data_IF_518287709673
#
_entry.id   IF_518287709673
#
_cell.length_a   1.000
_cell.length_b   1.000
_cell.length_c   1.000
_cell.angle_alpha   90.00
_cell.angle_beta   90.00
_cell.angle_gamma   90.00
#
_symmetry.space_group_name_H-M   'P 1'
#
loop_
_entity.id
_entity.type
_entity.pdbx_description
1 polymer ?
#
# COMPACT_ATOMS: atom_id res chain seq x y z
N UNK A 1 1.96 3.81 15.71
CA UNK A 1 2.60 4.66 15.14
C UNK A 1 3.41 4.41 13.66
N UNK A 2 3.05 5.62 12.77
CA UNK A 2 3.34 5.65 11.48
C UNK A 2 4.52 6.27 11.03
N UNK A 3 5.40 5.57 9.98
CA UNK A 3 6.63 6.44 9.46
C UNK A 3 6.25 6.26 7.61
N UNK A 4 7.12 6.74 6.97
CA UNK A 4 7.26 7.20 5.63
C UNK A 4 8.69 6.71 5.18
N UNK A 5 7.96 5.73 4.31
CA UNK A 5 9.50 5.27 3.79
C UNK A 5 9.49 5.79 2.04
N UNK A 6 11.09 5.91 1.87
CA UNK A 6 11.13 6.17 -0.20
C UNK A 6 11.86 5.20 -0.47
N UNK A 7 11.49 5.08 -1.51
CA UNK A 7 12.48 3.70 -2.35
C UNK A 7 13.04 4.37 -3.50
N UNK A 8 14.26 3.96 -3.73
CA UNK A 8 15.01 4.49 -5.17
C UNK A 8 14.29 3.68 -6.23
N UNK A 9 13.21 2.77 -6.46
CA UNK A 9 13.02 2.27 -7.45
C UNK A 9 11.37 2.14 -7.11
N UNK A 10 10.68 3.19 -8.36
CA UNK A 10 9.37 2.94 -8.34
C UNK A 10 8.32 1.85 -8.20
N UNK A 11 9.19 1.16 -9.06
CA UNK A 11 8.45 -0.73 -9.47
C UNK A 11 8.47 -1.16 -8.56
N UNK A 12 9.71 -1.19 -6.93
CA UNK A 12 9.62 -1.54 -5.65
C UNK A 12 8.36 -1.39 -5.38
N UNK A 13 8.06 0.14 -4.97
CA UNK A 13 6.73 0.93 -4.67
C UNK A 13 5.32 -0.02 -4.73
N UNK A 14 4.79 0.14 -5.99
CA UNK A 14 4.25 -0.14 -7.09
C UNK A 14 3.92 -2.40 -6.65
N UNK A 15 4.99 -2.78 -6.70
CA UNK A 15 5.08 -4.35 -6.03
C UNK A 15 4.61 -4.18 -4.48
N UNK A 16 4.98 -3.51 -4.10
CA UNK A 16 4.84 -3.45 -2.61
C UNK A 16 2.73 -3.14 -2.67
N UNK A 17 2.47 -2.37 -3.12
CA UNK A 17 1.45 -1.54 -2.94
C UNK A 17 0.33 -2.49 -3.14
N UNK A 18 0.63 -3.32 -4.22
CA UNK A 18 -0.39 -4.23 -5.08
C UNK A 18 -0.62 -5.89 -4.19
N UNK A 19 0.56 -5.66 -3.27
CA UNK A 19 0.43 -7.03 -2.59
C UNK A 19 -0.81 -7.24 -1.35
N UNK A 20 -0.38 -8.22 -0.55
CA UNK A 20 -1.60 -8.20 0.73
C UNK A 20 -1.47 -7.11 1.40
N UNK A 21 -2.75 -6.56 1.95
CA UNK A 21 -2.30 -5.38 2.51
C UNK A 21 -3.57 -5.83 4.23
N UNK A 22 -2.97 -5.95 4.85
CA UNK A 22 -1.91 -6.26 5.58
C UNK A 22 -0.66 -6.63 5.34
N UNK A 23 0.60 -6.23 5.58
CA UNK A 23 1.72 -7.11 5.64
C UNK A 23 1.64 -7.65 6.70
N UNK A 24 2.62 -8.75 6.72
CA UNK A 24 3.36 -9.68 7.76
C UNK A 24 4.73 -9.10 8.01
N UNK A 25 5.02 -8.21 8.58
CA UNK A 25 6.89 -8.26 9.27
C UNK A 25 6.45 -8.17 10.40
N UNK A 26 8.20 -8.96 11.07
CA UNK A 26 8.31 -9.25 12.20
C UNK A 26 7.14 -9.87 13.10
N UNK A 27 6.38 -10.56 13.04
CA UNK A 27 4.90 -10.98 13.55
C UNK A 27 3.94 -10.15 13.47
N UNK A 28 3.77 -8.85 13.17
CA UNK A 28 3.57 -7.42 13.06
C UNK A 28 2.40 -7.29 11.39
N UNK A 29 1.49 -7.02 12.15
CA UNK A 29 0.41 -6.42 10.94
C UNK A 29 0.82 -5.30 10.05
N UNK A 30 1.05 -4.85 9.16
CA UNK A 30 1.52 -3.46 9.06
C UNK A 30 0.48 -2.92 7.60
N UNK A 31 0.23 -1.56 7.45
CA UNK A 31 -0.62 -1.17 6.94
C UNK A 31 -0.27 -0.48 6.06
N UNK A 32 -0.08 -0.70 4.86
CA UNK A 32 1.19 0.33 3.88
C UNK A 32 -0.03 0.72 3.38
N UNK A 33 0.47 2.28 2.53
CA UNK A 33 -0.64 3.16 1.77
C UNK A 33 0.53 4.04 1.07
N UNK A 34 0.39 4.48 -0.31
CA UNK A 34 1.00 5.47 -0.84
C UNK A 34 0.80 6.58 0.27
N UNK A 35 2.08 7.50 -0.29
CA UNK A 35 2.14 8.97 0.61
C UNK A 35 1.55 9.47 -0.31
N UNK A 36 0.46 10.36 0.65
CA UNK A 36 -0.36 11.54 0.48
C UNK A 36 0.24 13.32 1.24
N UNK A 37 0.38 14.08 0.27
CA UNK A 37 1.40 15.17 0.81
C UNK A 37 0.01 15.83 1.34
N UNK A 38 -0.03 16.40 2.29
CA UNK A 38 -1.17 17.59 2.50
C UNK A 38 -1.88 18.31 1.67
N UNK A 39 -3.25 18.49 1.55
CA UNK A 39 -3.01 19.26 0.53
C UNK A 39 -3.40 18.74 -1.44
N UNK A 40 -2.98 17.52 -1.05
CA UNK A 40 -2.99 17.12 -2.56
C UNK A 40 -4.52 16.37 -2.57
N UNK A 41 -5.20 16.50 -3.79
CA UNK A 41 -6.72 15.92 -3.49
C UNK A 41 -6.39 14.59 -4.34
N UNK A 42 -6.73 13.46 -3.24
CA UNK A 42 -6.79 12.31 -3.47
C UNK A 42 -7.33 11.78 -4.58
N UNK A 43 -6.87 11.40 -5.88
CA UNK A 43 -6.98 10.42 -6.88
C UNK A 43 -7.16 8.98 -6.00
N UNK A 44 -8.12 8.49 -5.84
CA UNK A 44 -8.22 7.54 -4.97
C UNK A 44 -8.00 6.33 -5.90
N UNK A 45 -6.66 5.68 -5.34
CA UNK A 45 -6.42 4.04 -5.88
C UNK A 45 -7.02 3.36 -4.81
N UNK A 46 -8.36 3.08 -4.64
CA UNK A 46 -9.11 2.30 -4.70
C UNK A 46 -9.54 1.50 -5.28
N UNK A 47 -8.83 0.36 -5.34
CA UNK A 47 -8.87 -0.91 -6.48
C UNK A 47 -8.13 -1.54 -6.14
N UNK A 48 -8.10 -2.88 -5.47
CA UNK A 48 -7.54 -4.11 -5.57
C UNK A 48 -8.09 -4.89 -4.38
N UNK A 49 -9.54 -4.71 -4.37
CA UNK A 49 -10.14 -5.60 -3.02
C UNK A 49 -11.62 -6.20 -3.94
N UNK A 50 -10.79 -6.65 -5.56
CA UNK A 50 -12.21 -7.54 -6.43
C UNK A 50 -10.85 -8.95 -6.87
N UNK A 51 -11.30 -10.22 -7.24
CA UNK A 51 -10.34 -11.33 -7.54
C UNK A 51 -10.10 -12.32 -6.27
N UNK A 52 -10.33 -11.75 -5.14
CA UNK A 52 -10.39 -12.71 -4.44
C UNK A 52 -12.01 -13.23 -3.85
N UNK A 53 -12.88 -13.96 -4.42
CA UNK A 53 -14.01 -14.78 -4.25
C UNK A 53 -15.14 -14.83 -5.05
N UNK A 54 -15.05 -15.96 -6.08
CA UNK A 54 -16.00 -16.59 -6.91
C UNK A 54 -15.48 -17.97 -6.82
N UNK A 55 -16.56 -18.79 -6.68
CA UNK A 55 -16.28 -20.15 -6.94
C UNK A 55 -17.09 -20.14 -8.00
#
# INVERSE_FOLDING_TARGET
>A
MFRFVTFVYPETMKLILTKCNPHFICRCLVLVKPYKKKGERSSDFRNNRQLRGTL
#
